data_IF_365394473593
#
_entry.id   IF_365394473593
#
_cell.length_a   1.000
_cell.length_b   1.000
_cell.length_c   1.000
_cell.angle_alpha   90.00
_cell.angle_beta   90.00
_cell.angle_gamma   90.00
#
_symmetry.space_group_name_H-M   'P 1'
#
loop_
_entity.id
_entity.type
_entity.pdbx_description
1 polymer ?
#
# COMPACT_ATOMS: atom_id res chain seq x y z
N UNK A 1 34.50 2.22 2.75
CA UNK A 1 33.10 1.86 1.73
C UNK A 1 31.77 1.92 2.72
N UNK A 2 31.41 2.46 3.07
CA UNK A 2 30.17 2.44 3.45
C UNK A 2 29.07 1.73 2.80
N UNK A 3 28.57 0.70 2.67
CA UNK A 3 27.65 0.12 1.95
C UNK A 3 26.37 0.62 2.24
N UNK A 4 25.36 1.04 1.41
CA UNK A 4 23.87 1.57 1.97
C UNK A 4 23.43 0.68 2.94
N UNK A 5 22.85 1.59 4.02
CA UNK A 5 22.37 0.62 5.31
C UNK A 5 21.00 0.11 4.63
N UNK A 6 21.37 -1.46 5.16
CA UNK A 6 20.19 -2.04 4.84
C UNK A 6 18.70 -1.40 5.66
N UNK A 7 17.52 -0.99 5.30
CA UNK A 7 16.99 -0.68 6.71
C UNK A 7 15.12 -1.89 6.48
N UNK A 8 15.76 -3.05 6.96
CA UNK A 8 14.61 -3.94 6.72
C UNK A 8 13.32 -3.62 8.00
N UNK A 9 13.79 -2.70 8.46
CA UNK A 9 12.87 -1.92 9.57
C UNK A 9 11.58 -2.10 8.75
N UNK A 10 11.01 -1.29 7.38
CA UNK A 10 10.29 -0.60 6.69
C UNK A 10 9.00 -1.61 6.42
N UNK A 11 9.72 -3.21 6.83
CA UNK A 11 8.86 -4.15 6.48
C UNK A 11 7.91 -4.55 7.33
N UNK A 12 8.14 -3.97 8.78
CA UNK A 12 7.30 -3.38 10.28
C UNK A 12 6.45 -2.22 10.59
N UNK A 13 7.16 -0.89 9.55
CA UNK A 13 6.98 -0.23 9.85
C UNK A 13 5.33 1.27 8.74
N UNK A 14 5.44 -0.34 7.45
CA UNK A 14 4.60 0.38 6.52
C UNK A 14 3.07 -0.68 6.73
N UNK A 15 1.85 0.46 6.58
CA UNK A 15 0.69 -0.64 6.77
C UNK A 15 -0.39 0.22 4.93
N UNK A 16 -0.79 -0.98 5.26
CA UNK A 16 -1.22 -0.78 3.43
C UNK A 16 -2.87 -0.62 3.71
N UNK A 17 -3.77 0.95 3.77
CA UNK A 17 -5.58 0.31 4.26
C UNK A 17 -5.60 0.35 2.40
N UNK A 18 -6.77 -0.14 2.88
CA UNK A 18 -7.77 -0.48 1.74
C UNK A 18 -9.23 0.68 1.80
N UNK A 19 -9.54 1.47 1.50
CA UNK A 19 -10.69 2.54 1.42
C UNK A 19 -12.39 2.01 0.64
N UNK A 20 -13.25 1.46 1.25
CA UNK A 20 -14.33 1.06 0.31
C UNK A 20 -14.32 0.32 -0.41
N UNK A 21 -13.17 -0.83 -0.84
CA UNK A 21 -12.75 -1.60 -1.58
C UNK A 21 -14.53 -2.35 -2.17
N UNK A 22 -14.58 -2.33 -3.42
CA UNK A 22 -16.23 -3.36 -3.83
C UNK A 22 -15.97 -4.16 -4.13
N UNK A 23 -14.85 -4.84 -4.19
CA UNK A 23 -14.57 -6.34 -4.48
C UNK A 23 -13.82 -6.76 -3.49
N UNK A 24 -14.09 -8.08 -3.10
CA UNK A 24 -13.54 -8.74 -2.40
C UNK A 24 -11.97 -9.74 -3.05
N UNK A 25 -12.03 -10.05 -4.36
CA UNK A 25 -11.30 -10.62 -4.48
C UNK A 25 -10.00 -9.45 -4.86
N UNK A 26 -10.13 -8.32 -4.90
CA UNK A 26 -9.16 -7.06 -4.79
C UNK A 26 -8.49 -6.85 -3.72
N UNK A 27 -9.61 -7.35 -2.51
CA UNK A 27 -8.41 -7.27 -1.04
C UNK A 27 -7.16 -8.50 -1.15
N UNK A 28 -8.40 -10.31 -1.99
CA UNK A 28 -7.12 -11.19 -1.79
C UNK A 28 -5.86 -10.97 -2.63
N UNK A 29 -6.25 -10.33 -3.82
CA UNK A 29 -5.29 -9.87 -4.52
C UNK A 29 -3.85 -8.98 -4.43
N UNK A 30 -4.43 -7.87 -3.19
CA UNK A 30 -3.69 -6.80 -2.50
C UNK A 30 -2.74 -7.69 -1.44
N UNK A 31 -3.24 -8.42 -0.63
CA UNK A 31 -2.76 -9.09 0.16
C UNK A 31 -1.77 -10.18 -0.80
N UNK A 32 -2.09 -10.37 -1.47
CA UNK A 32 -1.26 -11.65 -2.54
C UNK A 32 0.00 -10.24 -2.68
N UNK A 33 -0.04 -9.13 -3.23
CA UNK A 33 0.73 -8.44 -3.50
C UNK A 33 2.21 -8.33 -2.61
N UNK A 34 1.27 -7.65 -1.52
CA UNK A 34 1.87 -7.51 -0.30
C UNK A 34 2.95 -8.76 0.47
N UNK A 35 2.13 -9.82 0.30
CA UNK A 35 3.28 -10.84 0.46
C UNK A 35 4.19 -11.46 -0.05
N UNK A 36 4.35 -11.41 -1.69
CA UNK A 36 5.46 -11.13 -2.66
C UNK A 36 6.42 -10.16 -2.14
N UNK A 37 6.37 -9.14 -1.39
CA UNK A 37 6.74 -7.99 -1.25
C UNK A 37 7.54 -7.62 0.71
N UNK A 38 6.95 -8.60 1.09
CA UNK A 38 7.46 -8.91 2.66
C UNK A 38 6.68 -7.73 3.61
N UNK A 39 5.50 -7.60 2.85
CA UNK A 39 4.65 -6.64 3.87
C UNK A 39 3.70 -7.25 4.04
N UNK A 40 3.06 -7.30 5.81
CA UNK A 40 2.15 -8.25 6.59
C UNK A 40 0.84 -7.43 6.82
N UNK A 41 1.34 -6.03 6.71
CA UNK A 41 -0.35 -4.63 7.79
C UNK A 41 -0.88 -4.73 7.16
N UNK A 42 -2.07 -5.25 6.93
CA UNK A 42 -3.18 -4.85 6.41
C UNK A 42 -4.71 -4.68 6.99
N UNK A 43 -4.95 -3.21 6.52
CA UNK A 43 -6.04 -2.13 7.19
C UNK A 43 -7.51 -2.11 6.18
N UNK A 44 -8.56 -2.58 6.41
CA UNK A 44 -9.65 -2.17 5.56
C UNK A 44 -10.51 -1.15 6.20
N UNK A 45 -11.08 -0.30 5.32
CA UNK A 45 -12.01 0.90 6.11
C UNK A 45 -13.05 0.46 5.27
N UNK A 46 -13.88 -0.10 6.07
CA UNK A 46 -15.13 0.25 5.33
C UNK A 46 -15.23 -0.66 3.80
N UNK A 47 -15.25 -2.04 3.87
CA UNK A 47 -15.48 -2.70 2.66
C UNK A 47 -16.78 -2.96 2.40
N UNK A 48 -16.95 -3.35 0.98
CA UNK A 48 -18.31 -3.44 0.83
C UNK A 48 -19.22 -4.13 1.12
N UNK A 49 -18.75 -5.22 1.61
CA UNK A 49 -18.94 -6.52 2.08
C UNK A 49 -18.48 -6.83 3.33
N UNK A 50 -18.88 -6.81 4.55
CA UNK A 50 -18.55 -7.20 5.80
C UNK A 50 -18.01 -8.04 5.86
N UNK A 51 -18.29 -9.24 4.87
CA UNK A 51 -17.22 -10.82 5.26
C UNK A 51 -16.13 -10.71 4.06
N UNK A 52 -16.03 -9.45 3.72
CA UNK A 52 -14.39 -9.46 2.59
C UNK A 52 -13.31 -10.18 2.84
N UNK A 53 -13.25 -10.34 4.11
CA UNK A 53 -11.55 -11.31 4.17
C UNK A 53 -12.16 -12.92 4.25
N UNK A 54 -13.37 -13.50 3.97
CA UNK A 54 -13.54 -14.83 4.24
C UNK A 54 -14.42 -15.09 3.25
N UNK A 55 -14.44 -13.85 2.28
CA UNK A 55 -14.73 -14.19 0.95
C UNK A 55 -14.13 -15.32 -0.01
N UNK A 56 -15.06 -16.42 -0.43
CA UNK A 56 -14.71 -17.20 -1.12
C UNK A 56 -13.19 -16.96 -2.49
N UNK A 57 -13.81 -16.08 -3.56
CA UNK A 57 -12.99 -15.01 -4.34
C UNK A 57 -11.78 -14.31 -3.33
N UNK A 58 -11.84 -13.57 -2.27
CA UNK A 58 -10.51 -13.25 -1.63
C UNK A 58 -9.72 -14.00 -1.19
N UNK A 59 -10.17 -15.21 -0.43
CA UNK A 59 -9.32 -15.77 -0.48
C UNK A 59 -8.61 -17.01 -1.74
N UNK A 60 -9.15 -17.21 -2.76
CA UNK A 60 -8.89 -17.68 -3.94
C UNK A 60 -7.35 -16.87 -4.34
N UNK A 61 -7.92 -15.78 -4.74
CA UNK A 61 -6.99 -14.47 -5.19
C UNK A 61 -5.73 -13.91 -4.67
N UNK A 62 -5.96 -14.31 -2.55
CA UNK A 62 -4.61 -14.20 -1.83
C UNK A 62 -3.93 -15.44 -2.19
N UNK A 63 -4.15 -16.79 -2.54
CA UNK A 63 -3.28 -17.40 -2.70
C UNK A 63 -2.12 -18.04 -1.48
N UNK A 64 -1.36 -18.06 -1.28
CA UNK A 64 -0.26 -18.43 -0.37
C UNK A 64 -0.44 -17.29 0.78
N UNK A 65 -1.16 -16.33 0.50
CA UNK A 65 -1.23 -14.62 1.32
C UNK A 65 -2.65 -14.91 2.45
N UNK A 66 -3.14 -16.05 2.43
CA UNK A 66 -3.98 -16.28 3.42
C UNK A 66 -3.88 -15.44 4.54
N UNK A 67 -2.89 -15.97 5.28
CA UNK A 67 -2.30 -15.15 6.48
C UNK A 67 -2.54 -13.51 6.79
N UNK A 68 -2.28 -12.76 5.50
CA UNK A 68 -2.35 -11.92 5.39
C UNK A 68 -3.78 -11.18 5.76
N UNK A 69 -4.64 -12.14 5.36
CA UNK A 69 -5.73 -11.80 5.49
C UNK A 69 -6.82 -12.21 6.80
N UNK A 70 -6.01 -13.12 6.98
CA UNK A 70 -6.48 -13.28 8.67
C UNK A 70 -6.09 -12.63 9.94
N UNK A 71 -4.90 -11.94 9.45
CA UNK A 71 -4.52 -10.57 9.99
C UNK A 71 -4.93 -9.00 9.98
N UNK A 72 -5.26 -9.34 8.35
CA UNK A 72 -6.16 -7.98 8.58
C UNK A 72 -7.85 -7.62 9.40
N UNK A 73 -7.55 -6.30 9.68
CA UNK A 73 -8.48 -5.49 10.75
C UNK A 73 -9.74 -4.72 10.13
N UNK A 74 -10.69 -5.03 9.55
CA UNK A 74 -11.88 -4.07 9.53
C UNK A 74 -12.21 -2.96 10.47
N UNK A 75 -12.38 -1.47 9.60
CA UNK A 75 -12.32 -0.84 10.45
C UNK A 75 -13.46 0.26 9.64
N UNK A 76 -14.22 1.30 11.25
CA UNK A 76 -15.50 2.22 10.44
C UNK A 76 -14.64 3.55 9.88
N UNK A 77 -13.45 3.73 10.35
CA UNK A 77 -13.15 5.31 9.84
C UNK A 77 -11.88 5.21 9.74
N UNK A 78 -11.46 5.92 8.81
CA UNK A 78 -9.18 6.55 8.19
C UNK A 78 -8.96 6.77 9.69
N UNK A 79 -9.37 7.25 10.52
CA UNK A 79 -8.83 7.83 12.16
C UNK A 79 -8.88 6.38 12.16
N UNK A 80 -9.39 5.59 12.79
CA UNK A 80 -9.19 3.94 13.07
C UNK A 80 -7.96 3.22 12.61
N UNK A 81 -8.06 3.10 11.26
CA UNK A 81 -7.15 2.84 10.30
C UNK A 81 -5.99 3.62 10.77
N UNK A 82 -5.60 4.96 10.50
CA UNK A 82 -4.25 5.13 11.34
C UNK A 82 -3.56 5.33 12.21
N UNK A 83 -4.90 4.59 13.75
CA UNK A 83 -4.02 4.74 14.50
C UNK A 83 -2.51 3.78 14.84
N UNK A 84 -1.30 4.54 14.99
CA UNK A 84 -0.20 4.03 15.66
C UNK A 84 0.57 4.10 14.52
N UNK A 85 0.26 5.55 13.11
CA UNK A 85 0.69 5.62 11.96
C UNK A 85 1.30 7.30 12.18
N UNK A 86 2.24 7.61 11.86
CA UNK A 86 2.44 9.13 12.15
C UNK A 86 2.95 9.69 10.71
N UNK A 87 2.65 8.97 9.66
CA UNK A 87 2.70 9.58 8.21
C UNK A 87 1.90 8.90 7.27
N UNK A 88 1.25 9.32 6.43
CA UNK A 88 0.17 8.99 5.75
C UNK A 88 0.21 9.49 4.12
N UNK A 89 0.59 8.81 3.26
CA UNK A 89 0.47 8.93 1.74
C UNK A 89 -0.98 8.36 1.05
N UNK A 90 -1.65 9.33 0.36
CA UNK A 90 -2.69 8.66 -0.54
C UNK A 90 -2.03 8.18 -1.83
N UNK A 91 -2.59 7.19 -2.73
CA UNK A 91 -2.51 6.82 -3.76
C UNK A 91 -3.41 7.13 -4.57
N UNK A 92 -3.43 8.22 -5.82
CA UNK A 92 -4.41 8.75 -6.48
C UNK A 92 -4.09 8.85 -7.82
N UNK A 93 -4.83 8.10 -8.95
CA UNK A 93 -4.36 8.81 -10.03
C UNK A 93 -4.86 10.65 -10.33
N UNK A 94 -5.99 11.22 -9.74
CA UNK A 94 -6.41 12.07 -9.80
C UNK A 94 -5.96 13.24 -8.88
N UNK A 95 -5.53 14.37 -10.11
CA UNK A 95 -4.99 15.12 -8.91
C UNK A 95 -6.32 16.62 -8.47
N UNK A 96 -5.95 17.79 -7.89
CA UNK A 96 -6.79 17.69 -6.97
C UNK A 96 -6.53 19.54 -6.55
N UNK A 97 -7.40 20.29 -6.45
CA UNK A 97 -7.04 22.06 -6.69
C UNK A 97 -6.28 21.78 -4.99
N UNK A 98 -7.26 21.29 -4.03
CA UNK A 98 -6.22 20.95 -2.73
C UNK A 98 -5.35 19.86 -2.09
N UNK A 99 -3.94 19.55 -2.84
CA UNK A 99 -3.81 18.46 -2.55
C UNK A 99 -2.68 17.94 -1.74
N UNK A 100 -2.52 17.44 -1.28
CA UNK A 100 -1.19 17.61 -0.32
C UNK A 100 0.14 17.36 -1.68
N UNK A 101 1.32 17.80 -1.35
CA UNK A 101 2.64 17.80 -2.40
C UNK A 101 2.41 15.81 -3.01
N UNK A 102 2.81 16.62 -4.31
CA UNK A 102 2.54 15.18 -5.45
C UNK A 102 4.16 14.70 -5.37
N UNK A 103 3.94 13.13 -5.07
CA UNK A 103 5.00 12.76 -5.31
C UNK A 103 5.34 10.98 -6.15
N UNK A 104 6.20 10.73 -6.03
CA UNK A 104 6.04 9.42 -7.26
C UNK A 104 6.00 8.38 -5.98
N UNK A 105 5.69 6.77 -6.17
CA UNK A 105 5.90 5.63 -5.24
C UNK A 105 7.94 5.80 -5.50
N UNK A 106 8.65 5.85 -5.95
CA UNK A 106 9.83 6.09 -6.07
C UNK A 106 10.72 6.49 -4.80
N UNK A 107 10.56 7.77 -4.82
CA UNK A 107 10.70 8.82 -4.40
C UNK A 107 10.57 9.04 -2.36
N UNK A 108 8.54 8.33 -2.53
CA UNK A 108 7.88 8.51 -1.13
C UNK A 108 8.80 7.24 -0.60
N UNK A 109 9.35 5.68 -1.37
CA UNK A 109 10.06 4.34 -0.67
C UNK A 109 10.92 4.62 -0.09
N UNK A 110 12.45 5.64 -0.90
CA UNK A 110 13.46 6.37 -0.40
C UNK A 110 12.68 6.76 0.82
N UNK A 111 12.17 7.71 0.83
CA UNK A 111 11.86 8.84 2.10
C UNK A 111 11.86 7.65 3.09
N UNK A 112 10.73 6.30 3.18
CA UNK A 112 10.21 5.98 4.25
C UNK A 112 10.89 4.89 4.70
N UNK A 113 12.04 4.37 3.82
CA UNK A 113 12.88 3.18 4.07
C UNK A 113 13.89 4.18 4.79
N UNK A 114 14.41 5.15 4.45
CA UNK A 114 15.61 6.39 5.59
C UNK A 114 15.00 6.73 6.77
N UNK A 115 13.74 6.69 6.82
CA UNK A 115 13.10 7.57 8.01
C UNK A 115 12.67 6.32 8.69
N UNK A 116 13.61 6.14 9.89
CA UNK A 116 13.17 4.92 10.97
C UNK A 116 12.24 5.31 11.48
N UNK A 117 12.04 6.54 12.33
CA UNK A 117 10.60 7.09 13.58
C UNK A 117 9.31 7.36 12.57
N UNK A 118 9.36 6.84 11.13
CA UNK A 118 8.10 7.05 10.51
C UNK A 118 7.79 5.43 10.89
N UNK A 119 6.12 5.81 11.41
CA UNK A 119 5.42 4.43 10.62
C UNK A 119 4.46 5.14 10.08
N UNK A 120 4.53 4.64 8.61
CA UNK A 120 3.55 5.21 7.35
C UNK A 120 2.62 4.10 6.95
N UNK A 121 1.25 5.14 6.70
CA UNK A 121 0.39 4.28 5.60
C UNK A 121 0.08 4.69 4.15
N UNK A 122 -0.14 3.83 3.57
CA UNK A 122 -0.38 3.93 2.40
C UNK A 122 -2.03 3.49 1.67
N UNK A 123 -2.49 5.07 1.26
CA UNK A 123 -3.73 4.51 1.25
C UNK A 123 -4.34 4.15 -0.22
N UNK A 124 -5.09 3.63 -0.88
CA UNK A 124 -5.78 3.01 -1.55
C UNK A 124 -7.30 3.61 -1.78
N UNK A 125 -7.94 3.79 -2.88
CA UNK A 125 -9.19 4.00 -2.96
C UNK A 125 -10.08 3.11 -3.12
N UNK A 126 -11.44 3.41 -3.52
CA UNK A 126 -12.42 2.52 -4.43
C UNK A 126 -12.00 2.46 -5.59
N UNK A 127 -12.38 1.29 -6.13
CA UNK A 127 -11.57 1.04 -7.62
C UNK A 127 -12.61 1.91 -8.91
N UNK A 128 -13.56 2.17 -8.26
CA UNK A 128 -14.61 2.99 -9.01
C UNK A 128 -14.03 5.01 -9.09
N UNK A 129 -14.07 4.88 -7.59
CA UNK A 129 -14.73 6.29 -6.90
C UNK A 129 -13.08 7.27 -6.40
N UNK A 130 -11.92 6.16 -6.11
CA UNK A 130 -10.76 6.31 -6.02
C UNK A 130 -11.02 6.84 -4.70
N UNK A 131 -10.24 8.06 -3.57
CA UNK A 131 -10.29 8.10 -2.41
C UNK A 131 -11.29 9.29 -1.87
N UNK A 132 -12.24 9.91 -1.47
CA UNK A 132 -12.85 11.02 -0.83
C UNK A 132 -11.73 12.21 -0.35
N UNK A 133 -11.94 13.65 -1.05
CA UNK A 133 -11.22 14.61 -0.54
C UNK A 133 -10.92 14.99 0.48
N UNK A 134 -11.52 14.37 1.81
CA UNK A 134 -11.62 14.88 3.42
C UNK A 134 -10.21 13.88 4.06
N UNK A 135 -10.01 12.33 3.21
CA UNK A 135 -8.93 11.64 3.32
C UNK A 135 -7.75 12.15 2.82
N UNK A 136 -7.94 11.90 1.68
CA UNK A 136 -6.58 13.03 0.65
C UNK A 136 -6.10 14.00 1.58
N UNK A 137 -6.80 14.75 2.10
CA UNK A 137 -6.51 16.25 2.32
C UNK A 137 -5.96 16.14 3.84
N UNK A 138 -6.06 15.26 4.61
CA UNK A 138 -5.42 14.42 5.94
C UNK A 138 -3.97 13.97 5.53
N UNK A 139 -3.54 13.61 4.36
CA UNK A 139 -2.16 13.20 3.97
C UNK A 139 -1.39 13.73 3.91
N UNK A 140 0.17 13.31 4.20
CA UNK A 140 1.24 14.14 4.16
C UNK A 140 1.49 14.60 2.70
N UNK A 141 1.64 13.28 1.86
CA UNK A 141 1.72 13.09 0.41
C UNK A 141 0.95 12.55 -0.32
N UNK A 142 0.36 12.79 -1.34
CA UNK A 142 0.18 11.95 -2.70
C UNK A 142 0.79 11.49 -3.62
N UNK A 143 0.58 10.20 -3.46
CA UNK A 143 1.30 9.38 -4.72
C UNK A 143 1.09 9.06 -5.79
N UNK A 144 1.10 9.73 -6.86
CA UNK A 144 0.97 9.48 -8.54
C UNK A 144 1.86 8.85 -9.10
N UNK A 145 1.45 7.42 -9.25
CA UNK A 145 2.25 6.43 -10.03
C UNK A 145 2.42 6.91 -11.44
N UNK A 146 3.20 7.44 -12.01
CA UNK A 146 3.43 7.44 -13.19
C UNK A 146 3.08 6.29 -14.15
N UNK A 147 1.97 6.60 -15.04
CA UNK A 147 1.92 5.57 -16.03
C UNK A 147 1.64 6.35 -17.43
N UNK A 148 0.87 5.81 -18.39
CA UNK A 148 0.81 6.04 -19.40
C UNK A 148 -0.12 6.75 -19.52
N UNK A 149 0.17 8.23 -20.09
CA UNK A 149 -1.11 8.97 -20.21
C UNK A 149 -2.40 8.97 -20.88
N UNK A 150 -2.26 7.91 -22.00
CA UNK A 150 -3.53 7.46 -22.60
C UNK A 150 -4.43 6.58 -21.49
N UNK A 151 -3.92 5.71 -20.51
CA UNK A 151 -4.68 5.14 -20.29
C UNK A 151 -3.70 4.27 -18.78
N UNK A 152 -3.98 5.63 -18.17
CA UNK A 152 -2.89 5.50 -16.66
C UNK A 152 -4.10 4.62 -15.20
N UNK A 153 -5.20 4.36 -15.47
CA UNK A 153 -5.67 3.90 -14.65
C UNK A 153 -5.38 2.25 -14.24
N UNK A 154 -4.55 2.27 -13.05
CA UNK A 154 -4.08 0.68 -12.56
C UNK A 154 -4.81 -0.09 -11.60
N UNK A 155 -5.13 -1.42 -11.94
CA UNK A 155 -6.04 -2.09 -10.72
C UNK A 155 -5.34 -1.91 -9.54
N UNK A 156 -6.09 -2.16 -9.06
CA UNK A 156 -5.96 -1.66 -7.43
C UNK A 156 -4.65 -2.72 -6.44
N UNK A 157 -4.55 -3.89 -7.10
CA UNK A 157 -3.75 -4.95 -6.66
C UNK A 157 -2.21 -4.81 -7.59
N UNK A 158 -2.24 -4.13 -8.40
CA UNK A 158 -1.48 -3.80 -9.33
C UNK A 158 -1.12 -2.05 -9.31
N UNK A 159 -1.47 -1.58 -8.36
CA UNK A 159 -0.65 0.00 -7.95
C UNK A 159 -0.05 -0.63 -6.59
N UNK A 160 -1.02 -1.55 -5.37
CA UNK A 160 -0.72 -1.83 -4.04
C UNK A 160 0.86 -2.71 -4.96
N UNK A 161 1.08 -3.55 -6.05
CA UNK A 161 2.15 -3.93 -6.28
C UNK A 161 3.23 -3.53 -6.14
N UNK A 162 3.35 -2.03 -7.20
CA UNK A 162 3.99 -1.00 -7.53
C UNK A 162 4.20 -0.47 -6.12
N UNK A 163 3.60 -0.12 -5.42
CA UNK A 163 4.12 0.80 -4.05
C UNK A 163 5.29 -0.22 -3.41
N UNK A 164 4.54 -1.60 -3.42
CA UNK A 164 5.45 -2.51 -2.24
C UNK A 164 6.21 -2.98 -2.48
N UNK A 165 6.60 -2.84 -4.30
CA UNK A 165 7.68 -3.50 -4.93
C UNK A 165 8.70 -2.07 -5.09
N UNK A 166 8.38 -0.90 -4.68
CA UNK A 166 9.22 -0.05 -4.55
C UNK A 166 9.73 0.34 -2.90
N UNK A 167 9.13 0.09 -2.62
CA UNK A 167 9.21 0.23 -1.24
C UNK A 167 9.93 -1.29 -0.29
N UNK A 168 10.49 -2.23 -1.08
CA UNK A 168 10.95 -3.25 -0.90
C UNK A 168 12.39 -3.16 -1.17
N UNK A 169 12.38 -2.46 -2.75
CA UNK A 169 13.58 -2.44 -3.37
C UNK A 169 14.64 -1.29 -2.50
N UNK A 170 13.83 -0.06 -1.80
CA UNK A 170 14.59 0.59 -1.14
C UNK A 170 14.54 0.25 0.50
N UNK A 171 14.12 -0.32 0.74
CA UNK A 171 14.04 -1.25 2.20
C UNK A 171 15.71 -2.11 2.09
N UNK A 172 16.12 -2.69 0.92
CA UNK A 172 16.93 -3.91 0.56
C UNK A 172 17.96 -2.97 0.22
N UNK A 173 18.26 -1.89 -0.15
CA UNK A 173 19.13 -1.47 -1.04
C UNK A 173 19.90 -2.01 -2.31
N UNK A 174 21.04 -1.61 -2.93
CA UNK A 174 21.52 -2.67 -4.00
C UNK A 174 22.01 -3.46 -4.03
N UNK A 175 22.92 -3.80 -3.27
CA UNK A 175 23.56 -4.50 -2.71
C UNK A 175 22.34 -6.16 -2.37
N UNK A 176 21.35 -6.27 -2.26
CA UNK A 176 20.57 -7.30 -1.82
C UNK A 176 19.96 -7.43 -3.13
N UNK A 177 19.54 -6.48 -4.28
CA UNK A 177 18.62 -6.61 -5.65
C UNK A 177 19.65 -7.36 -6.25
N UNK A 178 21.29 -8.00 -6.09
CA UNK A 178 21.99 -8.44 -6.87
C UNK A 178 21.94 -10.03 -6.71
N UNK A 179 21.43 -10.48 -5.50
CA UNK A 179 21.23 -11.47 -5.04
C UNK A 179 20.12 -12.73 -5.73
N UNK A 180 20.35 -13.44 -6.59
CA UNK A 180 19.27 -14.27 -7.04
C UNK A 180 18.56 -15.07 -5.97
N UNK A 181 17.40 -15.19 -6.30
CA UNK A 181 16.71 -15.97 -5.45
C UNK A 181 16.36 -16.99 -5.92
N UNK A 182 17.02 -18.32 -4.86
CA UNK A 182 17.10 -19.59 -5.27
C UNK A 182 15.34 -19.86 -5.63
N UNK A 183 14.90 -21.15 -6.36
CA UNK A 183 14.02 -21.90 -6.45
C UNK A 183 14.18 -23.27 -6.27
#
# INVERSE_FOLDING_TARGET
MNLPEINTSLFTRLRFILVETSRSGNIGAVARAMKTMGFSDLVLVNPRFPDALTDAEAVALASGAQDILSGARIVGSIAEALEGCNYAAAVSARLREFSPPVTTQRAIAGQLAAGTELHAAVIFGNERFGLPNEIVEQCNVLINIPANPEYSSLNLSQAAQVVAYECRVAALGDGQLASPVGF
#
